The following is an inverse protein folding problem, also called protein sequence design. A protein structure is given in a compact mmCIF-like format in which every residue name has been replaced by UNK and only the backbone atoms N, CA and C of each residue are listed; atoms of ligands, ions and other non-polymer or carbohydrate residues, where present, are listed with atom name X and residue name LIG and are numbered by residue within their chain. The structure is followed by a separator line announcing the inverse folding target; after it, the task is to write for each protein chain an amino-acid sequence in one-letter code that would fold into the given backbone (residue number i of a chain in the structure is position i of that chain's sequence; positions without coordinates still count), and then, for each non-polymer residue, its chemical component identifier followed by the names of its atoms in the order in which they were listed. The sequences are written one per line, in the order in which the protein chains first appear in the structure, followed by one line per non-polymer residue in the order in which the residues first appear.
data_IF_245317430919
#
_entry.id   IF_245317430919
#
_cell.length_a   1.000
_cell.length_b   1.000
_cell.length_c   1.000
_cell.angle_alpha   90.00
_cell.angle_beta   90.00
_cell.angle_gamma   90.00
#
_symmetry.space_group_name_H-M   'P 1'
#
loop_
_entity.id
_entity.type
_entity.pdbx_description
1 polymer ?
#
# COMPACT_ATOMS: atom_id res chain seq x y z
N UNK A 1 18.51 8.14 5.46
CA UNK A 1 17.53 9.10 5.89
C UNK A 1 17.87 10.49 4.75
N UNK A 2 17.07 10.30 4.02
CA UNK A 2 17.26 11.35 2.53
C UNK A 2 16.33 12.43 3.11
N UNK A 3 16.36 13.60 2.26
CA UNK A 3 15.29 14.53 2.31
C UNK A 3 14.25 14.15 0.73
N UNK A 4 13.03 14.83 1.58
CA UNK A 4 12.01 14.48 0.39
C UNK A 4 11.64 15.46 0.22
N UNK A 5 11.28 16.59 0.88
CA UNK A 5 11.18 18.06 0.25
C UNK A 5 11.82 18.99 0.92
N UNK A 6 12.03 20.11 0.26
CA UNK A 6 12.55 21.16 1.15
C UNK A 6 11.86 22.64 0.80
N UNK A 7 11.77 23.69 1.85
CA UNK A 7 10.73 24.74 1.98
C UNK A 7 11.80 25.87 1.77
N UNK A 8 11.58 27.40 0.96
CA UNK A 8 11.99 28.34 1.26
C UNK A 8 11.25 29.85 0.97
N UNK A 9 11.22 30.62 1.86
CA UNK A 9 10.49 31.83 1.45
C UNK A 9 11.32 32.25 0.25
N UNK A 10 9.93 33.29 -0.46
CA UNK A 10 10.65 33.54 -1.80
C UNK A 10 10.36 34.87 -1.83
N UNK A 11 9.95 35.63 -0.65
CA UNK A 11 10.59 37.13 -0.27
C UNK A 11 10.53 37.27 1.39
N UNK A 12 12.13 37.99 0.87
CA UNK A 12 13.03 38.30 2.29
C UNK A 12 12.22 39.37 3.45
N UNK A 13 10.69 39.33 3.19
CA UNK A 13 10.37 39.87 3.88
C UNK A 13 9.25 39.03 5.03
N UNK A 14 9.87 37.94 4.71
CA UNK A 14 8.23 36.81 5.13
C UNK A 14 9.62 35.64 5.69
N UNK A 15 10.32 36.00 6.13
CA UNK A 15 11.05 34.45 6.59
C UNK A 15 10.96 33.95 7.56
N UNK A 16 10.04 34.02 8.43
CA UNK A 16 8.88 33.94 9.11
C UNK A 16 7.88 32.07 8.78
N UNK A 17 7.65 32.89 7.02
CA UNK A 17 6.33 32.06 6.94
C UNK A 17 6.92 30.39 6.35
N UNK A 18 8.21 30.08 6.69
CA UNK A 18 9.32 28.66 5.91
C UNK A 18 8.58 27.39 7.77
N UNK A 19 8.77 28.35 8.33
CA UNK A 19 8.94 27.51 9.65
C UNK A 19 7.54 27.31 9.67
N UNK A 20 6.64 28.21 9.77
CA UNK A 20 4.75 28.56 10.17
C UNK A 20 4.15 27.28 9.81
N UNK A 21 4.49 26.89 8.45
CA UNK A 21 3.91 25.64 7.76
C UNK A 21 4.76 24.43 8.00
N UNK A 22 5.40 24.36 9.55
CA UNK A 22 5.95 22.88 9.57
C UNK A 22 4.76 21.97 9.75
N UNK A 23 4.24 23.02 11.20
CA UNK A 23 3.33 22.22 12.00
C UNK A 23 2.08 21.41 10.62
N UNK A 24 1.34 21.98 9.92
CA UNK A 24 1.14 21.16 8.61
C UNK A 24 1.70 20.20 8.08
N UNK A 25 2.51 20.59 7.54
CA UNK A 25 3.26 20.02 5.84
C UNK A 25 4.28 18.51 7.29
N UNK A 26 4.22 18.78 7.79
CA UNK A 26 4.58 17.49 8.79
C UNK A 26 3.84 16.40 9.02
N UNK A 27 2.49 17.18 8.98
CA UNK A 27 1.36 16.12 8.75
C UNK A 27 1.48 14.88 8.03
N UNK A 28 2.56 15.03 6.84
CA UNK A 28 2.65 14.34 5.51
C UNK A 28 3.78 13.13 5.89
N UNK A 29 3.40 12.73 7.39
CA UNK A 29 4.33 11.78 8.06
C UNK A 29 2.89 10.14 7.65
N UNK A 30 1.66 11.19 7.94
CA UNK A 30 0.52 10.00 8.23
C UNK A 30 0.44 8.94 6.90
N UNK A 31 0.55 9.60 5.52
CA UNK A 31 0.30 9.14 4.39
C UNK A 31 1.33 8.42 4.02
N UNK A 32 2.39 9.42 4.24
CA UNK A 32 3.90 8.69 4.05
C UNK A 32 4.01 7.33 4.80
N UNK A 33 3.43 7.04 6.34
CA UNK A 33 3.90 5.86 6.75
C UNK A 33 2.40 4.54 6.57
N UNK A 34 1.52 5.30 6.48
CA UNK A 34 0.18 4.14 6.11
C UNK A 34 0.88 4.09 4.66
N UNK A 35 1.07 4.43 3.43
CA UNK A 35 1.49 3.81 2.35
C UNK A 35 3.14 2.82 2.70
N UNK A 36 3.82 3.14 3.02
CA UNK A 36 5.02 2.86 3.46
C UNK A 36 4.46 0.88 4.59
N UNK A 37 4.14 1.51 5.10
CA UNK A 37 3.34 0.14 5.43
C UNK A 37 2.62 -0.68 5.14
N UNK A 38 1.39 -0.28 3.78
CA UNK A 38 0.89 -0.92 3.17
C UNK A 38 1.60 -1.67 2.31
N UNK A 39 2.80 -1.07 1.73
CA UNK A 39 3.65 -1.35 0.52
C UNK A 39 4.27 -2.71 1.32
N UNK A 40 5.00 -2.35 2.70
CA UNK A 40 5.28 -3.01 3.33
C UNK A 40 4.70 -5.01 3.03
N UNK A 41 3.00 -4.58 3.52
CA UNK A 41 1.87 -5.85 3.73
C UNK A 41 2.25 -6.19 1.89
N UNK A 42 2.11 -5.43 1.14
CA UNK A 42 2.42 -6.24 -0.35
C UNK A 42 3.22 -6.99 -0.34
N UNK A 43 4.56 -6.22 -0.03
CA UNK A 43 5.77 -7.21 -0.75
C UNK A 43 6.00 -8.97 0.35
N UNK A 44 5.26 -8.55 1.64
CA UNK A 44 5.41 -9.66 2.26
C UNK A 44 4.39 -10.93 1.39
N UNK A 45 3.16 -10.40 1.10
CA UNK A 45 1.88 -10.68 0.77
C UNK A 45 2.55 -11.66 -0.66
N UNK A 46 3.47 -10.63 -1.59
CA UNK A 46 3.63 -11.15 -2.95
C UNK A 46 5.05 -12.60 -2.44
N UNK A 47 5.81 -12.57 -2.12
CA UNK A 47 6.46 -13.48 -1.22
C UNK A 47 5.60 -14.65 -1.90
N UNK A 48 4.75 -15.24 -0.41
CA UNK A 48 4.04 -15.92 -0.53
C UNK A 48 3.19 -16.58 -1.68
N UNK A 49 2.16 -15.49 -2.24
CA UNK A 49 1.70 -16.07 -3.43
C UNK A 49 2.79 -16.11 -4.84
N UNK A 50 3.88 -15.30 -4.48
CA UNK A 50 5.07 -16.17 -5.73
C UNK A 50 5.73 -17.24 -5.14
N UNK A 51 5.35 -17.86 -4.12
CA UNK A 51 6.13 -19.49 -3.59
C UNK A 51 4.64 -20.39 -4.33
N UNK A 52 4.07 -19.62 -3.68
CA UNK A 52 2.47 -20.40 -3.59
C UNK A 52 1.16 -20.79 -4.82
N UNK A 53 1.45 -19.77 -5.40
CA UNK A 53 -0.02 -19.65 -6.47
C UNK A 53 1.04 -19.49 -7.82
N UNK A 54 0.19 -20.41 -8.95
CA UNK A 54 0.35 -19.89 -10.42
C UNK A 54 0.34 -18.76 -10.69
N UNK A 55 0.16 -17.78 -10.08
CA UNK A 55 -0.29 -16.29 -10.58
C UNK A 55 0.02 -15.02 -9.78
N UNK A 56 0.43 -13.67 -10.17
CA UNK A 56 0.78 -12.97 -8.95
C UNK A 56 -0.89 -11.71 -8.85
N UNK A 57 -1.66 -12.17 -10.10
CA UNK A 57 -2.99 -10.76 -10.72
C UNK A 57 -4.26 -11.16 -9.80
N UNK A 58 -4.05 -11.92 -8.11
CA UNK A 58 -4.52 -11.21 -7.21
C UNK A 58 -4.08 -10.66 -5.99
N UNK A 59 -2.70 -10.42 -6.37
CA UNK A 59 -2.49 -9.49 -5.10
C UNK A 59 -2.86 -8.41 -5.22
N UNK A 60 -3.18 -7.03 -5.98
CA UNK A 60 -3.39 -6.47 -5.61
C UNK A 60 -5.59 -6.12 -5.06
N UNK A 61 -5.89 -7.27 -4.36
CA UNK A 61 -7.01 -7.65 -3.69
C UNK A 61 -6.72 -8.40 -2.28
N UNK A 62 -5.42 -8.69 -1.96
CA UNK A 62 -4.96 -9.36 -0.77
C UNK A 62 -4.92 -8.85 0.24
N UNK A 63 -5.38 -7.61 0.45
CA UNK A 63 -4.94 -6.79 1.94
C UNK A 63 -6.32 -5.73 1.53
N UNK A 64 -7.17 -5.46 2.41
CA UNK A 64 -8.43 -4.78 1.82
C UNK A 64 -8.38 -3.82 3.42
N UNK A 65 -8.62 -2.88 3.13
CA UNK A 65 -8.75 -1.37 3.96
C UNK A 65 -10.32 -1.55 4.71
N UNK A 66 -10.05 -2.03 5.99
CA UNK A 66 -11.40 -2.12 7.27
C UNK A 66 -11.05 -1.02 7.98
N UNK A 67 -10.41 0.26 7.72
CA UNK A 67 -9.95 1.13 8.94
C UNK A 67 -10.89 2.57 8.93
N UNK A 68 -11.85 2.60 8.42
CA UNK A 68 -12.67 3.58 8.22
C UNK A 68 -13.07 3.55 10.02
N UNK A 69 -13.96 2.88 10.25
CA UNK A 69 -14.43 3.27 11.94
C UNK A 69 -13.19 3.13 13.30
N UNK A 70 -12.34 2.87 12.35
CA UNK A 70 -10.82 2.87 13.03
C UNK A 70 -10.15 4.03 13.72
N UNK A 71 -10.73 5.10 12.65
CA UNK A 71 -9.93 6.10 12.11
C UNK A 71 -10.32 7.23 13.13
N UNK A 72 -9.40 8.40 13.37
CA UNK A 72 -9.79 9.48 14.40
C UNK A 72 -10.93 10.46 13.72
N UNK A 73 -10.66 10.33 12.30
CA UNK A 73 -11.67 11.35 11.58
C UNK A 73 -12.19 10.66 10.60
N UNK A 74 -12.84 11.37 9.89
CA UNK A 74 -13.11 11.33 8.44
C UNK A 74 -11.97 12.09 7.39
N UNK A 75 -11.44 13.21 8.03
CA UNK A 75 -10.47 13.42 7.08
C UNK A 75 -8.90 12.50 6.99
N UNK A 76 -8.81 12.23 8.17
CA UNK A 76 -7.58 10.96 8.80
C UNK A 76 -8.38 9.51 8.09
N UNK A 77 -9.36 9.01 8.01
CA UNK A 77 -9.56 7.38 6.92
C UNK A 77 -9.38 8.22 5.34
N UNK A 78 -10.15 9.45 5.19
CA UNK A 78 -9.69 9.71 3.50
C UNK A 78 -8.44 9.31 3.05
N UNK A 79 -7.25 10.17 4.09
CA UNK A 79 -5.91 10.00 3.68
C UNK A 79 -5.23 8.96 3.73
N UNK A 80 -5.45 7.99 4.91
CA UNK A 80 -5.18 6.90 5.39
C UNK A 80 -5.66 5.94 4.05
N UNK A 81 -7.07 5.88 3.79
CA UNK A 81 -7.14 5.37 2.40
C UNK A 81 -6.67 5.49 1.48
N UNK A 82 -6.42 6.00 0.93
CA UNK A 82 -6.03 6.43 -0.11
C UNK A 82 -4.50 6.52 -0.17
N UNK A 83 -3.61 6.43 0.86
CA UNK A 83 -2.51 6.04 0.75
C UNK A 83 -2.69 4.63 1.05
N UNK A 84 -3.31 3.67 1.66
CA UNK A 84 -3.55 2.31 1.27
C UNK A 84 -3.78 2.23 -0.44
N UNK A 85 -4.37 2.82 -1.23
CA UNK A 85 -4.90 2.37 -2.16
C UNK A 85 -3.48 2.97 -3.39
N UNK A 86 -2.31 3.33 -3.02
CA UNK A 86 -1.31 3.40 -4.07
C UNK A 86 -0.84 1.71 -4.23
N UNK A 87 -1.20 1.05 -3.11
CA UNK A 87 -0.53 -0.38 -3.37
C UNK A 87 -1.90 -1.33 -3.31
N UNK A 88 -2.64 -1.07 -3.15
CA UNK A 88 -4.15 -2.22 -3.05
C UNK A 88 -5.06 -1.66 -3.86
N UNK A 89 -6.33 -2.28 -4.16
CA UNK A 89 -7.34 -1.53 -4.43
C UNK A 89 -8.75 -2.33 -3.78
N UNK A 90 -8.76 -3.15 -2.89
CA UNK A 90 -9.58 -3.47 -1.73
C UNK A 90 -9.80 -2.28 -0.53
N UNK A 91 -10.91 -1.94 -0.83
CA UNK A 91 -11.66 -1.01 0.40
C UNK A 91 -12.65 -0.62 0.98
N UNK A 92 -13.08 -0.78 2.40
CA UNK A 92 -14.36 -0.14 2.47
C UNK A 92 -14.30 1.66 2.99
N UNK A 93 -13.47 2.01 3.24
CA UNK A 93 -12.79 3.51 3.87
C UNK A 93 -12.82 4.40 2.24
N UNK A 94 -15.04 4.93 1.97
CA UNK A 94 -14.93 5.13 1.11
C UNK A 94 -14.60 6.61 0.57
N UNK A 95 -14.25 7.42 2.09
CA UNK A 95 -13.43 8.50 1.89
C UNK A 95 -12.01 8.39 1.00
N UNK A 96 -11.56 7.53 1.18
CA UNK A 96 -10.15 7.26 0.19
C UNK A 96 -10.32 7.41 -0.77
N UNK A 97 -11.79 6.79 -1.84
CA UNK A 97 -12.08 7.03 -2.73
C UNK A 97 -12.42 8.55 -3.20
N UNK A 98 -12.83 9.07 -2.69
CA UNK A 98 -13.28 10.51 -2.29
C UNK A 98 -12.16 11.43 -2.81
N UNK A 99 -11.39 11.47 -1.98
CA UNK A 99 -9.70 12.01 -1.86
C UNK A 99 -8.76 11.68 -2.86
N UNK A 100 -9.09 10.39 -3.47
CA UNK A 100 -8.24 10.29 -4.41
C UNK A 100 -9.10 11.12 -6.01
N UNK A 101 -10.36 10.81 -6.03
CA UNK A 101 -11.13 11.44 -6.91
C UNK A 101 -10.43 12.89 -7.35
N UNK A 102 -11.18 13.61 -6.09
CA UNK A 102 -10.33 15.20 -6.01
C UNK A 102 -9.08 15.71 -6.36
N UNK A 103 -8.28 14.70 -5.81
CA UNK A 103 -6.52 15.67 -5.66
C UNK A 103 -5.68 14.35 -6.33
N UNK A 104 -5.98 13.55 -6.80
CA UNK A 104 -5.09 12.06 -7.96
C UNK A 104 -5.54 12.28 -9.33
N UNK A 105 -6.81 12.58 -9.75
CA UNK A 105 -7.60 12.67 -11.08
C UNK A 105 -7.63 10.92 -11.32
N UNK A 106 -8.36 10.26 -9.94
CA UNK A 106 -8.43 8.91 -10.36
C UNK A 106 -10.31 8.65 -10.16
N UNK A 107 -10.67 8.57 -11.01
CA UNK A 107 -12.12 8.20 -10.92
C UNK A 107 -12.63 6.96 -9.98
N UNK A 108 -12.04 6.10 -9.65
CA UNK A 108 -12.02 4.82 -9.11
C UNK A 108 -11.38 4.12 -8.72
N UNK A 109 -10.48 4.66 -7.37
CA UNK A 109 -9.13 4.30 -7.09
C UNK A 109 -9.13 2.86 -6.13
N UNK A 110 -10.71 2.32 -6.02
CA UNK A 110 -10.63 0.80 -5.02
C UNK A 110 -11.83 0.31 -5.26
N UNK A 111 -12.12 -0.88 -4.89
CA UNK A 111 -13.37 -1.79 -4.50
C UNK A 111 -13.46 -2.50 -4.21
N UNK A 112 -15.26 -2.74 -3.43
CA UNK A 112 -15.26 -3.77 -2.76
C UNK A 112 -16.43 -4.78 -2.96
N UNK A 113 -16.47 -5.69 -2.20
CA UNK A 113 -17.60 -6.81 -2.33
C UNK A 113 -18.67 -6.56 -1.28
N UNK A 114 -20.00 -7.12 -1.75
CA UNK A 114 -21.24 -6.93 -0.73
C UNK A 114 -20.55 -8.09 0.61
N UNK A 115 -21.15 -7.61 1.69
CA UNK A 115 -20.33 -7.93 2.89
C UNK A 115 -21.89 -7.66 4.02
N UNK A 116 -21.69 -9.08 4.64
CA UNK A 116 -22.74 -9.09 5.69
C UNK A 116 -21.41 -8.89 7.02
N UNK A 117 -22.45 -7.75 7.77
CA UNK A 117 -21.92 -8.08 9.34
C UNK A 117 -22.97 -8.44 9.97
N UNK A 118 -22.58 -9.02 11.44
CA UNK A 118 -23.04 -9.56 12.06
C UNK A 118 -24.55 -9.74 12.30
N UNK A 119 -24.91 -8.02 12.21
CA UNK A 119 -26.33 -7.59 12.59
C UNK A 119 -26.83 -8.31 11.64
N UNK A 120 -26.58 -8.59 9.93
CA UNK A 120 -27.45 -8.70 9.22
C UNK A 120 -27.02 -10.35 8.65
N UNK A 121 -26.79 -11.35 9.10
CA UNK A 121 -26.25 -12.95 8.34
C UNK A 121 -27.82 -12.91 7.79
N UNK A 122 -29.20 -12.96 8.24
CA UNK A 122 -30.22 -13.39 8.15
C UNK A 122 -30.79 -12.90 6.98
N UNK A 123 -30.58 -12.07 6.08
CA UNK A 123 -31.31 -10.88 5.19
C UNK A 123 -30.89 -10.88 3.84
N UNK A 124 -29.82 -12.20 3.15
CA UNK A 124 -29.97 -12.04 1.89
C UNK A 124 -29.45 -13.13 0.51
N UNK A 125 -29.85 -13.53 -0.25
CA UNK A 125 -29.87 -13.48 -1.38
C UNK A 125 -29.32 -12.91 -2.53
N UNK A 126 -28.32 -12.61 -2.72
CA UNK A 126 -27.28 -11.74 -3.97
C UNK A 126 -26.66 -12.81 -4.81
N UNK A 127 -26.52 -12.32 -6.49
CA UNK A 127 -25.67 -12.54 -6.69
C UNK A 127 -23.92 -12.00 -7.21
N UNK A 128 -23.02 -12.67 -7.57
CA UNK A 128 -21.90 -11.75 -7.05
C UNK A 128 -20.82 -13.09 -6.16
N UNK A 129 -20.08 -11.71 -6.10
CA UNK A 129 -18.85 -11.93 -4.99
C UNK A 129 -19.65 -11.37 -3.90
N UNK A 130 -19.29 -12.54 -2.09
CA UNK A 130 -20.02 -11.62 -1.37
C UNK A 130 -19.02 -12.57 -0.11
N UNK A 131 -18.60 -11.63 0.91
CA UNK A 131 -18.15 -11.94 2.06
C UNK A 131 -19.13 -12.26 3.46
N UNK A 132 -19.18 -13.55 3.88
CA UNK A 132 -20.07 -13.36 4.88
C UNK A 132 -19.36 -13.89 6.07
N UNK A 133 -19.56 -13.05 7.41
CA UNK A 133 -19.00 -13.08 9.07
C UNK A 133 -20.00 -14.94 8.78
N UNK A 134 -19.22 -15.33 9.75
CA UNK A 134 -19.80 -17.00 9.59
C UNK A 134 -19.29 -17.53 11.04
N UNK A 135 -18.81 -16.88 12.40
CA UNK A 135 -18.53 -17.25 13.05
C UNK A 135 -19.32 -16.47 14.59
N UNK A 136 -20.46 -16.05 14.37
CA UNK A 136 -21.36 -15.10 14.83
C UNK A 136 -21.53 -16.17 16.40
N UNK A 137 -21.57 -17.74 15.98
CA UNK A 137 -21.87 -18.67 17.32
C UNK A 137 -20.58 -19.75 16.86
N UNK A 138 -20.67 -20.38 15.94
CA UNK A 138 -19.60 -21.62 15.93
C UNK A 138 -19.16 -21.34 14.23
N UNK A 139 -17.92 -20.96 14.14
CA UNK A 139 -17.46 -20.78 12.86
C UNK A 139 -17.27 -22.55 11.87
N UNK A 140 -16.81 -23.07 12.78
CA UNK A 140 -16.50 -24.72 12.63
C UNK A 140 -17.91 -25.53 12.19
N UNK A 141 -18.71 -25.53 12.75
CA UNK A 141 -19.91 -25.51 12.61
C UNK A 141 -21.10 -25.27 11.15
N UNK A 142 -20.68 -23.54 11.40
CA UNK A 142 -21.09 -22.92 9.96
C UNK A 142 -20.56 -23.56 8.62
N UNK A 143 -19.31 -23.47 8.95
CA UNK A 143 -18.12 -23.80 7.79
C UNK A 143 -18.36 -25.71 7.40
N UNK A 144 -18.38 -26.16 8.34
CA UNK A 144 -18.90 -27.82 7.99
C UNK A 144 -20.29 -28.48 7.74
N UNK A 145 -21.29 -27.49 8.74
CA UNK A 145 -22.30 -28.65 8.07
C UNK A 145 -23.52 -26.98 7.50
N UNK A 146 -23.50 -26.08 7.51
CA UNK A 146 -24.02 -25.03 7.16
C UNK A 146 -23.49 -25.05 5.59
N UNK A 147 -22.25 -24.31 5.44
CA UNK A 147 -21.51 -24.22 4.39
C UNK A 147 -21.39 -25.45 3.40
N UNK A 148 -21.03 -26.27 3.98
CA UNK A 148 -20.49 -27.62 3.21
C UNK A 148 -21.80 -28.55 3.46
N UNK A 149 -22.81 -28.49 3.97
CA UNK A 149 -23.67 -29.04 4.37
C UNK A 149 -24.72 -28.79 3.70
N UNK A 150 -25.97 -27.95 4.59
CA UNK A 150 -27.17 -27.68 4.12
C UNK A 150 -27.29 -26.48 2.58
N UNK A 151 -26.18 -25.78 2.43
CA UNK A 151 -26.18 -24.96 1.61
C UNK A 151 -24.76 -24.83 0.56
N UNK A 152 -24.19 -26.72 0.80
CA UNK A 152 -23.64 -26.98 0.17
C UNK A 152 -23.74 -26.57 -1.42
N UNK A 153 -24.78 -26.79 -2.40
CA UNK A 153 -24.79 -27.09 -3.78
C UNK A 153 -25.33 -25.47 -4.18
N UNK A 154 -25.82 -24.69 -3.37
CA UNK A 154 -26.34 -23.49 -3.80
C UNK A 154 -24.47 -22.51 -3.76
N UNK A 155 -23.93 -22.70 -2.39
CA UNK A 155 -22.20 -22.21 -3.11
C UNK A 155 -21.42 -22.93 -4.47
N UNK A 156 -22.01 -24.18 -4.47
CA UNK A 156 -21.45 -24.64 -6.20
C UNK A 156 -21.82 -23.91 -7.13
N UNK A 157 -23.13 -23.67 -6.84
CA UNK A 157 -24.05 -23.42 -8.31
C UNK A 157 -23.37 -21.52 -8.53
N UNK A 158 -23.10 -21.12 -7.16
CA UNK A 158 -22.76 -19.80 -7.46
C UNK A 158 -20.93 -19.45 -8.27
N UNK A 159 -20.81 -20.73 -8.46
CA UNK A 159 -19.25 -20.62 -9.11
C UNK A 159 -19.83 -20.03 -10.70
N UNK A 160 -20.84 -20.39 -11.16
CA UNK A 160 -21.44 -19.36 -12.72
C UNK A 160 -21.29 -17.86 -12.95
N UNK A 161 -21.06 -17.41 -11.75
CA UNK A 161 -21.25 -15.95 -11.73
C UNK A 161 -20.74 -15.15 -10.30
N UNK A 162 -20.13 -15.77 -9.37
CA UNK A 162 -19.29 -14.90 -7.85
C UNK A 162 -18.63 -16.43 -7.30
N UNK A 163 -18.39 -15.67 -6.43
CA UNK A 163 -17.32 -16.59 -5.16
C UNK A 163 -17.72 -16.09 -3.65
N UNK A 164 -18.34 -17.03 -2.97
CA UNK A 164 -18.25 -16.99 -1.91
C UNK A 164 -17.09 -16.96 -1.01
N UNK A 165 -16.76 -15.40 0.31
CA UNK A 165 -15.79 -15.48 0.69
C UNK A 165 -16.25 -16.04 2.62
N UNK A 166 -15.57 -16.70 2.77
CA UNK A 166 -16.25 -16.96 4.09
C UNK A 166 -15.19 -16.23 5.43
N UNK A 167 -15.87 -15.54 6.36
CA UNK A 167 -15.26 -14.76 6.97
C UNK A 167 -14.82 -15.10 8.40
N UNK A 168 -14.41 -15.69 9.26
CA UNK A 168 -13.89 -15.85 10.23
C UNK A 168 -13.79 -14.10 11.18
N UNK A 169 -13.80 -13.95 12.18
CA UNK A 169 -13.82 -12.64 12.98
C UNK A 169 -13.42 -12.68 14.63
N UNK A 170 -12.92 -13.75 14.70
CA UNK A 170 -12.12 -13.81 16.06
C UNK A 170 -11.79 -15.34 16.50
N UNK A 171 -11.19 -15.49 17.62
CA UNK A 171 -9.95 -16.57 17.73
C UNK A 171 -9.01 -16.50 17.22
N UNK A 172 -7.34 -17.11 17.93
CA UNK A 172 -6.28 -17.28 16.94
C UNK A 172 -6.10 -17.35 15.59
N UNK A 173 -5.87 -16.47 14.64
CA UNK A 173 -6.13 -16.74 13.21
C UNK A 173 -5.30 -17.71 12.33
N UNK A 174 -4.62 -18.13 13.04
CA UNK A 174 -3.46 -19.22 12.77
C UNK A 174 -4.30 -20.60 12.39
N UNK A 175 -4.61 -20.88 13.49
CA UNK A 175 -5.48 -22.38 13.97
C UNK A 175 -6.82 -22.00 13.02
N UNK A 176 -7.79 -21.20 13.62
CA UNK A 176 -8.55 -20.91 12.52
C UNK A 176 -8.52 -21.37 11.09
N UNK A 177 -7.63 -20.34 10.83
CA UNK A 177 -7.56 -20.59 9.27
C UNK A 177 -7.75 -21.58 8.94
N UNK A 178 -6.17 -22.50 9.43
CA UNK A 178 -5.73 -23.91 9.09
C UNK A 178 -7.14 -25.28 9.21
N UNK A 179 -7.85 -24.68 9.91
CA UNK A 179 -9.24 -25.61 10.51
C UNK A 179 -10.05 -25.30 9.70
N UNK A 180 -10.44 -24.24 9.13
CA UNK A 180 -11.70 -24.02 8.06
C UNK A 180 -11.03 -24.38 6.73
N UNK A 181 -9.97 -24.19 6.55
CA UNK A 181 -9.37 -24.75 4.99
C UNK A 181 -9.42 -26.47 5.53
N UNK A 182 -8.96 -27.03 6.36
CA UNK A 182 -9.19 -28.11 6.44
C UNK A 182 -10.66 -28.86 6.21
N UNK A 183 -11.43 -28.27 7.02
CA UNK A 183 -12.99 -28.40 6.75
C UNK A 183 -13.71 -27.80 5.45
N UNK A 184 -12.83 -27.33 4.76
CA UNK A 184 -13.73 -27.01 3.47
C UNK A 184 -13.17 -28.10 2.78
N UNK A 185 -11.66 -28.35 2.78
CA UNK A 185 -11.07 -30.09 1.95
C UNK A 185 -12.31 -30.87 1.68
N UNK A 186 -12.68 -31.56 3.57
CA UNK A 186 -13.34 -32.15 3.15
C UNK A 186 -15.06 -32.38 2.59
N UNK A 187 -15.14 -31.06 2.50
CA UNK A 187 -16.40 -30.67 1.61
C UNK A 187 -16.74 -30.14 0.51
N UNK A 188 -15.46 -29.98 -0.18
CA UNK A 188 -15.72 -28.97 -1.26
C UNK A 188 -13.95 -29.41 -2.25
N UNK A 189 -14.32 -29.82 -3.54
CA UNK A 189 -13.20 -30.62 -4.13
C UNK A 189 -12.30 -29.18 -4.33
N UNK A 190 -10.90 -30.00 -3.69
CA UNK A 190 -9.86 -29.50 -4.12
C UNK A 190 -8.93 -29.33 -4.64
N UNK A 191 -7.86 -28.85 -5.73
CA UNK A 191 -6.83 -29.20 -6.46
C UNK A 191 -5.35 -29.02 -6.18
N UNK A 192 -4.39 -29.36 -6.73
CA UNK A 192 -3.35 -28.67 -6.91
C UNK A 192 -2.58 -28.13 -8.02
N UNK A 193 -2.12 -27.06 -7.64
CA UNK A 193 -1.67 -25.97 -8.57
C UNK A 193 -0.34 -26.73 -9.11
N UNK A 194 0.13 -25.76 -10.25
CA UNK A 194 1.31 -26.33 -10.68
C UNK A 194 2.62 -26.23 -9.67
N UNK A 195 2.89 -25.40 -8.56
CA UNK A 195 3.38 -25.66 -7.41
C UNK A 195 3.30 -26.29 -6.38
N UNK A 196 1.95 -27.58 -6.38
CA UNK A 196 1.59 -28.71 -5.43
C UNK A 196 0.93 -27.92 -4.48
N UNK A 197 0.17 -26.43 -4.17
CA UNK A 197 -0.12 -26.01 -3.29
C UNK A 197 -1.48 -26.53 -3.49
N UNK A 198 -2.54 -27.03 -2.64
CA UNK A 198 -3.59 -26.73 -2.40
C UNK A 198 -4.63 -25.69 -2.87
N UNK A 199 -5.27 -25.47 -3.66
CA UNK A 199 -6.69 -24.08 -4.25
C UNK A 199 -7.62 -25.18 -3.84
N UNK A 200 -8.52 -24.08 -3.17
CA UNK A 200 -10.17 -24.29 -2.92
C UNK A 200 -10.77 -23.75 -4.33
N UNK A 201 -11.81 -24.46 -4.96
CA UNK A 201 -12.28 -24.26 -6.15
C UNK A 201 -12.87 -22.78 -6.12
N UNK A 202 -13.03 -22.11 -7.63
CA UNK A 202 -12.90 -20.79 -7.47
C UNK A 202 -13.60 -20.25 -7.06
N UNK A 203 -14.92 -20.45 -7.23
CA UNK A 203 -16.41 -20.26 -6.16
C UNK A 203 -16.13 -20.09 -4.70
N UNK A 204 -14.48 -20.19 -4.09
CA UNK A 204 -15.08 -19.94 -2.53
C UNK A 204 -13.31 -20.07 -1.96
N UNK A 205 -13.63 -18.48 -1.17
CA UNK A 205 -12.57 -18.32 -0.47
C UNK A 205 -12.73 -18.19 0.87
N UNK A 206 -11.60 -17.48 1.66
CA UNK A 206 -11.72 -17.33 2.62
C UNK A 206 -10.90 -16.13 3.30
N UNK A 207 -11.35 -15.11 3.75
CA UNK A 207 -11.32 -13.32 4.21
C UNK A 207 -10.77 -13.81 5.58
N UNK A 208 -9.79 -13.14 6.31
CA UNK A 208 -9.23 -12.87 7.44
C UNK A 208 -10.06 -11.50 8.03
N UNK A 209 -10.28 -10.85 8.75
CA UNK A 209 -10.67 -9.74 8.65
C UNK A 209 -10.38 -9.17 10.59
N UNK A 210 -9.71 -10.09 11.56
CA UNK A 210 -9.94 -9.45 12.60
C UNK A 210 -8.55 -10.02 12.77
N UNK A 211 -7.24 -9.44 13.72
CA UNK A 211 -5.93 -9.43 14.62
C UNK A 211 -4.96 -9.19 13.61
N UNK A 212 -5.46 -8.43 12.27
CA UNK A 212 -4.25 -8.29 10.76
C UNK A 212 -3.29 -7.51 11.37
N UNK A 213 -1.94 -7.65 11.56
CA UNK A 213 -0.87 -6.74 11.52
C UNK A 213 0.10 -7.55 10.43
N UNK A 214 1.59 -6.94 10.40
CA UNK A 214 2.32 -7.10 9.42
C UNK A 214 2.96 -8.51 10.08
N UNK A 215 2.75 -9.01 11.59
CA UNK A 215 3.05 -10.02 12.31
C UNK A 215 2.66 -11.13 11.94
N UNK A 216 1.17 -11.26 12.60
CA UNK A 216 0.19 -12.05 12.48
C UNK A 216 -0.09 -12.28 10.83
N UNK A 217 -0.09 -11.51 9.86
CA UNK A 217 -0.16 -12.43 8.39
C UNK A 217 1.40 -12.84 7.77
N UNK A 218 2.61 -12.86 8.36
CA UNK A 218 3.50 -13.70 8.42
C UNK A 218 3.55 -14.57 9.14
N UNK A 219 3.09 -14.89 10.09
CA UNK A 219 2.31 -16.36 10.93
C UNK A 219 1.76 -17.23 9.84
N UNK A 220 0.25 -16.29 9.92
CA UNK A 220 -0.62 -16.84 8.98
C UNK A 220 -0.14 -17.89 7.67
N UNK A 221 0.28 -16.96 6.56
CA UNK A 221 1.26 -17.43 5.53
C UNK A 221 1.84 -18.30 5.86
N UNK A 222 2.90 -17.91 6.62
CA UNK A 222 3.90 -19.62 7.19
C UNK A 222 2.97 -20.54 7.01
N UNK A 223 2.15 -20.72 8.34
CA UNK A 223 1.71 -21.67 8.58
C UNK A 223 0.35 -22.06 7.42
N UNK A 224 -0.17 -21.72 6.48
CA UNK A 224 -0.48 -22.26 5.43
C UNK A 224 0.11 -22.62 4.42
N UNK A 225 1.49 -22.20 3.89
CA UNK A 225 2.48 -22.80 3.24
C UNK A 225 2.89 -24.44 3.84
N UNK A 226 2.68 -24.16 5.41
CA UNK A 226 3.82 -25.41 5.69
C UNK A 226 2.69 -26.65 5.86
N UNK A 227 1.72 -26.29 5.96
CA UNK A 227 0.54 -27.03 5.38
C UNK A 227 -0.28 -27.62 4.11
N UNK A 228 0.82 -27.12 3.24
CA UNK A 228 0.76 -27.33 1.75
C UNK A 228 -0.60 -26.24 1.02
N UNK A 229 -1.16 -25.07 1.75
CA UNK A 229 -2.38 -24.32 1.22
C UNK A 229 -1.32 -23.34 0.05
N UNK A 230 -2.14 -22.69 -0.93
CA UNK A 230 -2.02 -21.64 -1.51
C UNK A 230 -2.26 -20.40 -0.72
N UNK A 231 -1.50 -19.50 -0.92
CA UNK A 231 -2.03 -18.19 -0.98
C UNK A 231 -3.32 -17.74 -1.70
N UNK A 232 -3.65 -18.21 -2.28
CA UNK A 232 -4.65 -17.84 -3.55
C UNK A 232 -5.86 -18.24 -2.60
N UNK A 233 -5.92 -19.05 -1.75
CA UNK A 233 -6.78 -18.97 -0.72
C UNK A 233 -7.33 -18.05 -0.17
N UNK A 234 -6.68 -17.54 0.84
CA UNK A 234 -7.11 -16.58 1.66
C UNK A 234 -6.59 -14.85 1.17
N UNK A 235 -7.47 -13.48 1.66
CA UNK A 235 -7.62 -12.60 1.84
C UNK A 235 -7.37 -11.99 3.42
N UNK A 236 -7.06 -10.89 2.77
CA UNK A 236 -6.68 -9.89 4.69
C UNK A 236 -7.71 -8.68 4.39
N UNK A 237 -8.07 -8.46 5.72
CA UNK A 237 -8.47 -6.99 6.03
C UNK A 237 -8.16 -6.39 7.05
N UNK A 238 -7.63 -5.45 6.93
CA UNK A 238 -6.85 -5.08 8.11
C UNK A 238 -7.43 -3.12 8.57
N UNK A 239 -7.21 -3.31 9.57
CA UNK A 239 -8.10 -1.49 10.25
C UNK A 239 -7.32 -1.15 11.22
N UNK A 240 -7.75 -0.80 12.22
CA UNK A 240 -6.56 -0.02 13.12
C UNK A 240 -5.13 -0.45 13.13
N UNK A 241 -4.83 -1.45 12.66
CA UNK A 241 -3.30 -1.67 12.13
C UNK A 241 -2.82 -0.97 11.32
N UNK A 242 -3.92 -0.39 10.17
CA UNK A 242 -3.03 -0.33 9.18
C UNK A 242 -3.71 1.02 8.80
N UNK A 243 -4.52 1.66 9.26
CA UNK A 243 -4.79 3.24 9.61
C UNK A 243 -4.71 4.21 10.45
N UNK A 244 -4.43 3.31 12.48
CA UNK A 244 -4.44 4.12 13.15
C UNK A 244 -3.53 3.84 14.20
N UNK A 245 -2.86 2.48 14.55
CA UNK A 245 -1.39 2.15 15.31
C UNK A 245 -0.51 2.72 14.94
N UNK A 246 -0.23 3.66 14.55
CA UNK A 246 1.15 4.15 13.68
C UNK A 246 0.87 5.82 13.98
N UNK A 247 2.17 6.11 14.15
CA UNK A 247 2.53 7.87 15.03
C UNK A 247 4.31 8.69 13.81
N UNK A 248 3.74 9.67 14.50
CA UNK A 248 5.11 10.47 13.54
C UNK A 248 6.32 9.84 13.83
N UNK A 249 6.60 8.92 14.98
CA UNK A 249 7.93 8.46 15.05
C UNK A 249 8.23 7.46 14.57
N UNK A 250 7.09 6.76 13.85
CA UNK A 250 7.33 5.63 13.24
C UNK A 250 8.43 5.45 12.05
N UNK A 251 8.20 6.23 11.19
CA UNK A 251 9.26 6.72 10.73
C UNK A 251 10.29 7.87 10.79
N UNK A 252 9.92 8.11 11.66
CA UNK A 252 10.88 9.58 12.33
C UNK A 252 11.15 10.87 11.86
N UNK A 253 10.07 10.60 10.65
CA UNK A 253 9.41 12.18 9.72
C UNK A 253 9.79 13.59 10.92
N UNK A 254 10.74 14.02 10.48
CA UNK A 254 11.02 15.46 10.93
C UNK A 254 11.62 16.75 10.07
N UNK A 255 10.96 17.81 10.33
CA UNK A 255 10.99 18.94 9.45
C UNK A 255 12.20 19.92 9.81
N UNK A 256 13.22 19.90 9.48
CA UNK A 256 14.16 21.05 10.16
C UNK A 256 15.03 22.52 9.08
N UNK A 257 15.24 23.25 10.12
CA UNK A 257 16.36 24.18 9.14
C UNK A 257 17.49 24.08 8.64
N UNK A 258 17.52 23.70 7.59
CA UNK A 258 19.01 23.54 7.20
C UNK A 258 20.12 24.79 6.94
N UNK A 259 19.20 25.70 6.60
CA UNK A 259 19.80 27.01 6.00
C UNK A 259 19.25 28.74 6.07
N UNK A 260 20.36 29.44 6.44
CA UNK A 260 19.54 30.75 6.36
C UNK A 260 20.78 31.89 5.79
N UNK A 261 19.86 32.55 5.19
CA UNK A 261 20.42 34.00 4.94
C UNK A 261 20.38 35.05 6.36
N UNK A 262 21.43 35.86 6.49
CA UNK A 262 21.40 37.03 7.87
C UNK A 262 22.39 37.89 7.38
N UNK A 263 21.65 39.26 7.17
CA UNK A 263 22.32 40.36 6.67
C UNK A 263 23.20 40.01 5.28
N UNK A 264 22.81 39.04 4.42
CA UNK A 264 23.22 38.74 3.17
C UNK A 264 24.15 37.61 3.14
N UNK A 265 24.23 37.23 4.61
CA UNK A 265 25.78 36.05 4.42
C UNK A 265 24.65 34.93 4.76
N UNK A 266 24.94 33.47 3.72
CA UNK A 266 24.41 32.24 3.52
C UNK A 266 25.00 31.38 4.98
N UNK A 267 24.49 30.73 5.57
CA UNK A 267 24.40 30.24 6.99
C UNK A 267 23.91 28.86 6.85
N UNK A 268 25.03 28.06 7.24
CA UNK A 268 24.25 26.08 7.21
C UNK A 268 24.40 26.32 8.86
N UNK A 269 22.99 25.94 9.39
CA UNK A 269 22.33 25.86 10.43
C UNK A 269 21.74 24.26 10.46
N UNK A 270 22.18 23.79 12.16
CA UNK A 270 21.85 22.30 12.00
C UNK A 270 21.37 22.73 13.80
N UNK A 271 21.15 20.88 14.20
CA UNK A 271 21.12 20.53 15.71
C UNK A 271 22.17 19.42 15.46
N UNK A 272 22.64 19.18 16.61
CA UNK A 272 23.97 17.93 16.99
C UNK A 272 23.63 17.54 18.43
N UNK A 273 22.53 17.10 19.19
CA UNK A 273 22.74 17.27 20.44
C UNK A 273 23.74 16.11 20.98
N UNK A 274 24.15 16.84 22.29
CA UNK A 274 25.44 15.83 22.57
C UNK A 274 24.70 14.39 23.46
N UNK A 275 23.84 14.21 24.02
CA UNK A 275 22.81 12.96 24.25
C UNK A 275 22.41 12.41 23.75
N UNK A 276 22.35 12.53 22.41
CA UNK A 276 21.73 11.59 21.53
C UNK A 276 22.06 12.05 19.65
N UNK A 277 22.94 11.28 19.38
CA UNK A 277 23.64 11.80 17.98
C UNK A 277 22.79 11.10 16.83
N UNK A 278 21.46 10.36 17.45
CA UNK A 278 20.50 9.77 16.35
C UNK A 278 19.54 11.00 15.73
N UNK A 279 19.54 12.31 16.57
CA UNK A 279 18.83 13.78 16.45
C UNK A 279 19.69 14.35 15.52
N UNK A 280 20.58 14.22 15.20
CA UNK A 280 21.76 15.14 14.17
C UNK A 280 21.14 14.73 13.05
N UNK A 281 20.88 16.62 12.76
CA UNK A 281 19.87 17.15 11.52
C UNK A 281 20.59 17.26 10.37
N UNK A 282 20.63 17.53 9.05
CA UNK A 282 21.42 17.87 7.85
C UNK A 282 21.40 19.54 7.57
N UNK A 283 22.54 19.62 7.06
CA UNK A 283 23.10 20.86 6.84
C UNK A 283 23.41 22.06 5.54
N UNK A 284 22.77 23.29 5.37
CA UNK A 284 22.92 24.02 4.23
C UNK A 284 21.95 23.16 3.34
N UNK A 285 21.94 23.90 2.09
CA UNK A 285 20.79 23.54 0.71
C UNK A 285 21.38 22.29 0.58
N UNK A 286 20.29 21.08 0.28
CA UNK A 286 19.84 20.25 -0.01
C UNK A 286 19.41 19.43 -1.19
N UNK A 287 19.83 18.44 -1.68
CA UNK A 287 19.55 17.66 -2.95
C UNK A 287 19.42 16.25 -2.79
N UNK A 288 18.73 15.93 -4.00
CA UNK A 288 18.83 14.07 -3.74
C UNK A 288 19.21 13.58 -4.90
N UNK A 289 19.76 13.22 -4.71
CA UNK A 289 21.17 12.47 -6.19
C UNK A 289 20.90 11.13 -5.69
N UNK A 290 21.37 10.31 -6.74
CA UNK A 290 21.56 8.57 -7.23
C UNK A 290 23.60 8.56 -6.97
N UNK A 291 23.61 8.01 -6.12
CA UNK A 291 25.11 7.85 -6.02
C UNK A 291 25.74 6.71 -7.27
N UNK A 292 26.65 6.60 -7.15
CA UNK A 292 27.91 5.68 -8.59
C UNK A 292 27.29 3.89 -7.98
N UNK A 293 26.20 3.99 -7.02
CA UNK A 293 25.92 2.63 -6.83
C UNK A 293 24.22 2.02 -7.25
N UNK A 294 23.74 3.52 -7.88
CA UNK A 294 22.34 3.75 -8.34
C UNK A 294 21.54 4.18 -6.78
N UNK A 295 21.84 4.31 -5.12
CA UNK A 295 21.17 4.74 -4.54
C UNK A 295 20.73 5.74 -4.09
N UNK A 296 19.55 6.65 -3.78
CA UNK A 296 19.53 7.57 -3.23
C UNK A 296 20.15 7.93 -2.46
N UNK A 297 21.00 9.42 -2.13
CA UNK A 297 21.34 10.00 -1.47
C UNK A 297 21.12 11.65 -1.51
N UNK A 298 21.22 12.26 -0.56
CA UNK A 298 21.17 13.27 0.07
C UNK A 298 22.12 14.01 0.37
N UNK A 299 22.63 15.08 -0.70
CA UNK A 299 23.90 15.84 -0.90
C UNK A 299 23.38 17.27 0.09
N UNK A 300 24.72 17.48 0.78
CA UNK A 300 24.65 18.70 2.17
C UNK A 300 25.21 19.76 1.53
N UNK A 301 24.74 21.28 2.31
CA UNK A 301 26.33 22.35 2.29
C UNK A 301 26.37 22.58 0.74
N UNK A 302 25.08 22.65 -0.13
CA UNK A 302 24.93 22.92 -0.94
C UNK A 302 26.23 22.88 -2.39
N UNK A 303 26.81 21.53 -2.07
CA UNK A 303 27.47 19.94 -2.68
C UNK A 303 26.87 20.01 -4.11
N UNK A 304 25.87 19.50 -3.89
CA UNK A 304 24.90 19.12 -4.94
C UNK A 304 25.18 20.06 -5.90
N UNK A 305 24.97 19.73 -7.44
CA UNK A 305 24.60 20.70 -8.33
C UNK A 305 23.87 21.67 -8.75
N UNK A 306 23.96 22.82 -8.70
CA UNK A 306 23.09 24.02 -8.49
C UNK A 306 22.15 24.02 -9.69
N UNK A 307 22.95 23.56 -11.17
CA UNK A 307 22.33 23.88 -12.30
C UNK A 307 21.68 22.88 -12.82
N UNK A 308 20.83 22.06 -11.86
CA UNK A 308 19.67 20.73 -11.81
C UNK A 308 18.17 20.65 -11.37
N UNK A 309 18.13 21.96 -10.76
CA UNK A 309 16.57 22.70 -10.35
C UNK A 309 16.03 22.85 -11.80
N UNK A 310 15.32 21.14 -11.78
CA UNK A 310 14.55 21.62 -13.38
C UNK A 310 13.10 21.82 -13.47
N UNK A 311 12.94 22.79 -13.70
CA UNK A 311 11.39 23.57 -13.92
C UNK A 311 10.79 22.93 -14.88
N UNK A 312 11.02 21.32 -14.93
CA UNK A 312 10.32 21.03 -16.35
C UNK A 312 9.27 19.94 -16.10
N UNK A 313 7.84 20.09 -16.24
CA UNK A 313 6.54 20.11 -16.32
C UNK A 313 6.84 18.74 -17.86
N UNK A 314 6.02 18.04 -17.69
CA UNK A 314 5.66 16.60 -19.15
C UNK A 314 6.45 15.60 -19.26
N UNK A 315 5.58 14.63 -19.54
CA UNK A 315 6.62 13.13 -19.82
C UNK A 315 7.40 12.94 -21.16
N UNK A 316 7.43 13.39 -22.00
CA UNK A 316 8.08 13.94 -23.25
C UNK A 316 9.29 14.18 -23.11
N UNK A 317 9.49 15.40 -22.33
CA UNK A 317 10.28 16.17 -22.52
C UNK A 317 11.55 15.14 -21.27
N UNK A 318 11.37 14.35 -20.20
CA UNK A 318 12.06 13.38 -19.32
C UNK A 318 13.22 12.55 -20.28
N UNK A 319 12.45 11.82 -21.00
CA UNK A 319 13.33 10.59 -22.19
C UNK A 319 14.03 11.01 -23.10
N UNK A 320 13.87 12.47 -23.66
CA UNK A 320 15.01 13.34 -24.00
C UNK A 320 16.45 13.63 -23.30
N UNK A 321 15.75 14.10 -22.20
CA UNK A 321 16.54 14.64 -20.99
C UNK A 321 17.92 13.07 -20.32
N UNK A 322 16.90 12.18 -20.52
CA UNK A 322 18.01 10.76 -20.25
C UNK A 322 18.82 10.67 -20.95
N UNK A 323 18.66 11.37 -22.13
CA UNK A 323 20.06 10.83 -23.34
C UNK A 323 21.22 11.15 -23.58
N UNK A 324 21.34 12.75 -22.59
CA UNK A 324 22.15 13.51 -22.85
C UNK A 324 22.97 14.15 -21.75
N UNK A 325 23.24 13.07 -20.63
CA UNK A 325 23.94 13.50 -19.30
C UNK A 325 24.66 12.98 -19.03
N UNK A 326 26.03 12.85 -18.54
CA UNK A 326 26.77 12.26 -17.66
C UNK A 326 27.22 12.47 -16.56
N UNK A 327 26.09 13.04 -15.60
CA UNK A 327 26.12 13.20 -14.38
C UNK A 327 25.05 13.19 -13.90
N UNK A 328 24.34 12.86 -12.78
CA UNK A 328 22.82 12.45 -12.82
C UNK A 328 22.06 13.47 -11.60
N UNK A 329 21.01 14.05 -12.25
CA UNK A 329 19.95 15.34 -11.89
C UNK A 329 19.70 15.28 -10.33
N UNK A 330 19.44 16.45 -9.81
CA UNK A 330 18.88 16.21 -8.37
C UNK A 330 16.94 16.02 -9.16
N UNK A 331 16.71 14.99 -7.81
CA UNK A 331 15.27 14.37 -8.16
C UNK A 331 14.47 15.36 -7.64
N UNK A 332 14.75 16.09 -5.68
CA UNK A 332 13.77 17.20 -6.16
C UNK A 332 13.26 17.79 -7.17
N UNK A 333 11.99 18.25 -7.21
CA UNK A 333 11.52 19.07 -8.18
C UNK A 333 10.27 19.93 -7.47
N UNK A 334 10.44 21.34 -7.85
CA UNK A 334 9.36 22.35 -7.54
C UNK A 334 8.04 22.14 -7.86
N UNK A 335 7.23 21.68 -6.56
CA UNK A 335 6.14 21.78 -6.83
C UNK A 335 4.93 22.51 -6.39
N UNK A 336 5.42 24.11 -5.85
CA UNK A 336 4.35 24.63 -5.68
C UNK A 336 5.38 25.88 -5.43
N UNK A 337 5.18 27.17 -6.11
CA UNK A 337 5.60 28.21 -5.80
C UNK A 337 4.45 28.87 -6.08
N UNK A 338 4.85 30.62 -5.36
CA UNK A 338 4.30 31.72 -4.74
C UNK A 338 2.51 30.97 -4.80
N UNK A 339 1.99 30.57 -4.22
CA UNK A 339 0.53 30.41 -3.92
C UNK A 339 -0.37 29.67 -5.16
N UNK A 340 0.77 28.73 -6.33
CA UNK A 340 0.63 28.30 -7.15
C UNK A 340 1.14 26.77 -7.32
N UNK A 341 0.43 25.89 -7.58
CA UNK A 341 0.85 24.13 -7.74
C UNK A 341 1.16 24.11 -9.07
N UNK A 342 2.18 24.34 -9.24
CA UNK A 342 3.54 23.71 -10.41
C UNK A 342 3.53 22.65 -11.22
N UNK A 343 3.05 21.35 -10.27
CA UNK A 343 3.25 19.97 -10.39
C UNK A 343 2.43 19.60 -10.03
N UNK A 344 1.47 18.45 -10.54
CA UNK A 344 0.75 17.48 -9.98
C UNK A 344 0.88 16.29 -10.62
N UNK A 345 0.53 14.89 -9.67
CA UNK A 345 0.72 13.55 -10.04
C UNK A 345 -0.71 12.95 -10.10
N UNK A 346 -1.29 12.24 -10.92
CA UNK A 346 -2.05 11.11 -11.21
C UNK A 346 -1.90 10.18 -9.87
N UNK A 347 -2.72 9.29 -9.54
CA UNK A 347 -2.70 8.29 -8.67
C UNK A 347 -1.96 7.03 -9.14
N UNK A 348 -2.33 6.95 -11.07
CA UNK A 348 -2.05 5.76 -11.46
C UNK A 348 -0.28 6.04 -12.10
N UNK A 349 0.05 7.36 -12.03
CA UNK A 349 1.71 7.61 -12.08
C UNK A 349 2.51 7.29 -10.54
N UNK A 350 1.64 7.61 -9.37
CA UNK A 350 2.22 6.85 -8.24
C UNK A 350 2.16 5.66 -7.79
N UNK A 351 1.34 5.09 -8.38
CA UNK A 351 1.06 3.65 -8.40
C UNK A 351 2.34 2.93 -9.30
N UNK A 352 2.39 3.50 -9.71
CA UNK A 352 3.53 2.77 -11.36
C UNK A 352 5.11 2.79 -10.28
N UNK A 353 5.19 3.87 -9.76
CA UNK A 353 6.46 4.43 -9.13
C UNK A 353 6.69 3.33 -7.66
N UNK A 354 5.83 3.21 -7.04
CA UNK A 354 5.55 2.45 -5.86
C UNK A 354 5.68 1.01 -5.84
N UNK A 355 5.47 0.59 -6.95
CA UNK A 355 5.28 -0.75 -7.63
C UNK A 355 6.53 -1.49 -6.95
N UNK A 356 6.19 -2.78 -6.71
CA UNK A 356 7.18 -3.92 -6.37
C UNK A 356 8.26 -4.01 -7.02
N UNK A 357 9.50 -4.90 -6.63
CA UNK A 357 10.17 -5.43 -7.92
C UNK A 357 9.36 -7.04 -8.27
N UNK A 358 8.93 -7.28 -7.49
CA UNK A 358 8.30 -8.32 -8.44
C UNK A 358 7.22 -8.90 -9.02
N UNK A 359 6.34 -7.94 -8.53
CA UNK A 359 5.28 -7.47 -9.65
C UNK A 359 6.50 -6.82 -11.17
N UNK A 360 7.10 -5.70 -11.32
CA UNK A 360 7.67 -5.51 -12.73
C UNK A 360 8.37 -6.53 -13.25
N UNK A 361 8.75 -7.59 -12.16
CA UNK A 361 9.45 -8.55 -13.37
C UNK A 361 8.39 -9.58 -13.97
N UNK A 362 7.27 -9.84 -12.94
CA UNK A 362 6.21 -10.75 -13.62
C UNK A 362 5.29 -9.77 -14.54
N UNK A 363 5.30 -8.54 -14.80
CA UNK A 363 4.43 -7.75 -15.68
C UNK A 363 5.72 -7.69 -17.08
N UNK A 364 7.43 -8.08 -17.22
CA UNK A 364 8.18 -8.44 -17.86
C UNK A 364 7.95 -9.51 -18.56
N UNK A 365 7.63 -10.64 -17.70
CA UNK A 365 7.75 -11.85 -18.15
C UNK A 365 6.18 -12.29 -18.91
N UNK A 366 4.91 -11.82 -18.06
CA UNK A 366 3.88 -11.81 -19.21
C UNK A 366 4.09 -11.65 -20.53
N UNK A 367 4.47 -9.81 -20.55
CA UNK A 367 4.77 -9.27 -21.89
C UNK A 367 5.98 -9.82 -23.14
N UNK A 368 6.98 -10.75 -22.39
CA UNK A 368 8.18 -11.04 -23.15
C UNK A 368 7.61 -12.45 -24.07
N UNK A 369 6.33 -13.59 -23.08
CA UNK A 369 5.57 -14.49 -24.08
C UNK A 369 5.01 -13.80 -25.12
N UNK A 370 4.38 -12.72 -25.35
CA UNK A 370 3.53 -12.03 -25.94
C UNK A 370 3.73 -11.71 -27.23
N UNK A 371 5.30 -11.56 -27.62
CA UNK A 371 5.67 -11.08 -29.13
C UNK A 371 6.34 -12.16 -29.71
N UNK A 372 6.65 -13.36 -29.27
CA UNK A 372 7.50 -14.80 -30.13
C UNK A 372 6.22 -15.51 -31.04
N UNK A 373 4.89 -15.21 -31.39
CA UNK A 373 3.83 -15.82 -32.16
C UNK A 373 2.84 -14.61 -32.77
N UNK A 374 3.73 -13.95 -33.83
CA UNK A 374 3.71 -12.96 -34.51
C UNK A 374 4.30 -13.28 -36.18
N UNK A 375 3.85 -13.63 -36.99
CA UNK A 375 4.01 -13.44 -38.39
C UNK A 375 5.49 -14.18 -39.25
N UNK A 376 4.97 -15.22 -39.91
CA UNK A 376 5.67 -16.10 -40.88
C UNK A 376 6.12 -17.44 -40.85
#
# INVERSE_FOLDING_TARGET
KNVLFTIENTDPEVPWLTNWFETLLVQTWYPMTVCTISRAYKQLIARFLNATSDSMESLPFKLHDFGYRGSTSVESAGIGGAAHLVNFMGTDTIAGLQLCRKYYACDMAGFSIPATEHSTITTWKREGLISVVSDSYDVYHAVSSIWGGVLRDEVIERGSNGCLVIRPDSGDPVTVLLTVLGLLEEKFPVTKNKKGYKVLPPYLRVIQGDGITYESIEAILNALMEAGWSTDNVVFGAGGALLQRINRDTQKCAFKCSHVVVNGEERDVYKNPVTDEGKRSKKGYLTLERNSSGSLETVQEGQGNPEKVSRISGFVLKFVYSLFRTHDPDILVTVFENGTLVVDWTLEEIRHEAEIELMRKDQLSTNGFGNANGDT
#
